data_IF_726427589885
#
_entry.id   IF_726427589885
#
_cell.length_a   1.000
_cell.length_b   1.000
_cell.length_c   1.000
_cell.angle_alpha   90.00
_cell.angle_beta   90.00
_cell.angle_gamma   90.00
#
_symmetry.space_group_name_H-M   'P 1'
#
loop_
_entity.id
_entity.type
_entity.pdbx_description
1 polymer ?
#
# COMPACT_ATOMS: atom_id res chain seq x y z
N UNK A 1 1.00 3.19 -5.88
CA UNK A 1 1.12 2.91 -7.11
C UNK A 1 2.46 2.82 -7.79
N UNK A 2 3.14 3.47 -8.35
CA UNK A 2 4.83 4.01 -8.94
C UNK A 2 5.80 3.15 -7.66
N UNK A 3 5.46 3.77 -6.25
CA UNK A 3 6.49 3.18 -5.83
C UNK A 3 6.94 1.06 -5.42
N UNK A 4 5.33 0.75 -5.16
CA UNK A 4 5.38 -0.08 -5.28
C UNK A 4 6.18 -0.83 -7.01
N UNK A 5 5.70 -0.40 -7.58
CA UNK A 5 6.43 -0.81 -9.06
C UNK A 5 7.36 -0.73 -9.23
N UNK A 6 8.56 0.13 -8.42
CA UNK A 6 9.85 0.42 -8.34
C UNK A 6 10.16 -0.34 -7.28
N UNK A 7 9.65 -1.81 -6.25
CA UNK A 7 9.87 -2.29 -5.35
C UNK A 7 10.73 -1.66 -4.55
N UNK A 8 9.73 -0.57 -3.89
CA UNK A 8 9.67 0.16 -2.37
C UNK A 8 9.15 -0.11 -1.56
N UNK A 9 9.63 -0.35 -0.29
CA UNK A 9 9.21 -0.45 0.98
C UNK A 9 8.42 0.73 1.79
N UNK A 10 7.35 0.54 1.92
CA UNK A 10 6.33 1.79 2.17
C UNK A 10 5.64 2.13 3.77
N UNK A 11 5.51 2.99 4.11
CA UNK A 11 5.20 3.40 5.37
C UNK A 11 3.83 4.33 5.22
N UNK A 12 2.59 4.03 5.89
CA UNK A 12 1.84 5.00 5.59
C UNK A 12 0.60 4.84 6.38
N UNK A 13 -0.39 5.80 6.64
CA UNK A 13 -1.59 5.78 7.88
C UNK A 13 -1.96 4.60 7.52
N UNK A 14 -2.45 3.89 8.24
CA UNK A 14 -3.99 3.00 7.96
C UNK A 14 -4.91 3.55 8.19
N UNK A 15 -5.71 4.14 6.46
CA UNK A 15 -6.13 4.85 6.53
C UNK A 15 -7.11 4.59 5.01
N UNK A 16 -8.63 4.63 4.90
CA UNK A 16 -8.97 3.87 3.58
C UNK A 16 -8.85 4.81 2.44
N UNK A 17 -8.54 4.76 1.12
CA UNK A 17 -8.30 3.12 0.57
C UNK A 17 -6.58 2.62 0.10
N UNK A 18 -6.14 3.55 -0.04
CA UNK A 18 -4.71 3.74 -0.81
C UNK A 18 -3.94 2.60 -0.08
N UNK A 19 -3.11 3.75 1.02
CA UNK A 19 -2.46 2.70 1.67
C UNK A 19 -2.39 1.27 2.09
N UNK A 20 -3.93 1.28 2.95
CA UNK A 20 -4.29 -0.45 2.38
C UNK A 20 -4.26 -1.41 1.61
N UNK A 21 -4.52 -0.50 -0.01
CA UNK A 21 -4.39 -0.86 -1.53
C UNK A 21 -2.92 -1.09 -1.34
N UNK A 22 -2.21 -0.98 -1.17
CA UNK A 22 -0.40 -0.86 -1.49
C UNK A 22 0.37 -1.01 -0.56
N UNK A 23 -0.07 -1.24 0.88
CA UNK A 23 0.98 -1.84 1.83
C UNK A 23 0.06 -2.93 2.60
N UNK A 24 1.05 -4.25 2.47
CA UNK A 24 0.66 -5.14 3.50
C UNK A 24 1.40 -5.38 4.60
N UNK A 25 0.50 -5.21 5.62
CA UNK A 25 1.35 -4.67 6.76
C UNK A 25 2.51 -5.48 7.62
N UNK A 26 3.37 -5.34 7.52
CA UNK A 26 4.74 -6.46 8.08
C UNK A 26 5.65 -7.30 6.68
N UNK A 27 4.83 -6.70 5.29
CA UNK A 27 5.62 -7.47 4.46
C UNK A 27 6.29 -6.34 3.53
N UNK A 28 5.75 -5.31 3.06
CA UNK A 28 6.55 -4.47 2.78
C UNK A 28 6.49 -3.12 2.80
N UNK A 29 6.15 -3.15 4.18
CA UNK A 29 6.40 -2.12 5.08
C UNK A 29 4.87 -1.68 6.35
N UNK A 30 5.08 -1.01 6.85
CA UNK A 30 4.02 -0.96 8.23
C UNK A 30 2.62 0.53 7.64
N UNK A 31 1.70 0.05 8.25
CA UNK A 31 0.35 0.77 8.35
C UNK A 31 0.21 1.19 10.02
N UNK A 32 0.56 2.69 9.63
CA UNK A 32 0.40 2.93 10.94
C UNK A 32 -0.82 3.50 11.44
N UNK A 33 -1.24 2.99 12.59
CA UNK A 33 -2.56 2.99 13.00
C UNK A 33 -2.83 4.70 13.34
N UNK A 34 -4.15 5.12 12.94
CA UNK A 34 -4.26 7.02 12.72
C UNK A 34 -6.00 6.72 13.10
N UNK A 35 -6.62 7.54 14.29
CA UNK A 35 -7.55 7.73 14.55
C UNK A 35 -7.75 9.75 14.13
N UNK A 36 -8.39 9.85 13.46
CA UNK A 36 -8.78 11.24 13.43
C UNK A 36 -9.40 12.03 14.17
N UNK A 37 -10.18 11.62 15.20
CA UNK A 37 -10.87 11.96 16.63
C UNK A 37 -9.38 11.72 17.40
N UNK A 38 -9.19 11.31 17.55
CA UNK A 38 -7.81 11.40 18.88
C UNK A 38 -6.68 11.41 18.57
N UNK A 39 -6.15 11.01 17.84
CA UNK A 39 -4.42 12.08 17.62
C UNK A 39 -4.38 13.18 17.16
N UNK A 40 -3.40 13.97 17.99
CA UNK A 40 -2.78 15.05 17.33
C UNK A 40 -1.82 15.09 16.04
N UNK A 41 -1.64 15.95 15.57
CA UNK A 41 -0.30 16.00 14.97
C UNK A 41 0.69 15.63 15.34
N UNK A 42 0.82 16.03 16.47
CA UNK A 42 2.42 15.37 17.34
C UNK A 42 2.37 13.84 17.58
N UNK A 43 0.93 12.93 17.53
CA UNK A 43 0.81 11.72 17.82
C UNK A 43 1.26 11.28 16.68
N UNK A 44 0.77 11.48 15.35
CA UNK A 44 0.70 11.44 14.45
C UNK A 44 2.37 11.37 13.52
N UNK A 45 2.93 12.23 13.89
CA UNK A 45 4.43 12.78 13.61
C UNK A 45 5.53 11.55 14.74
N UNK A 46 4.93 11.13 16.21
CA UNK A 46 6.15 10.19 16.63
C UNK A 46 5.17 8.91 16.16
N UNK A 47 3.88 8.57 15.54
CA UNK A 47 3.98 7.03 15.25
C UNK A 47 4.38 7.07 13.88
N UNK A 48 4.93 7.75 13.34
CA UNK A 48 5.33 8.08 11.95
C UNK A 48 6.74 7.72 11.76
N UNK A 49 7.48 8.44 12.93
CA UNK A 49 8.77 8.37 13.15
C UNK A 49 9.28 6.86 13.86
N UNK A 50 8.67 6.60 14.73
CA UNK A 50 8.47 5.22 15.03
C UNK A 50 8.62 4.24 14.13
N UNK A 51 7.53 4.36 13.50
CA UNK A 51 7.66 3.44 12.39
C UNK A 51 8.67 3.33 11.23
N UNK A 52 9.43 4.01 11.31
CA UNK A 52 10.60 4.61 10.44
C UNK A 52 11.72 4.05 10.50
N UNK A 53 11.75 4.28 12.45
CA UNK A 53 13.03 3.44 12.99
C UNK A 53 12.96 1.59 12.95
N UNK A 54 11.74 1.52 13.26
CA UNK A 54 11.36 0.27 13.43
C UNK A 54 11.63 -0.14 11.86
N UNK A 55 11.15 -0.17 10.86
CA UNK A 55 11.49 -0.45 9.74
C UNK A 55 13.04 -0.76 9.36
N UNK A 56 13.81 0.31 9.72
CA UNK A 56 15.40 0.05 9.23
C UNK A 56 15.80 -1.01 10.65
N UNK A 57 15.72 -0.60 11.37
CA UNK A 57 16.21 -1.95 12.11
C UNK A 57 15.98 -3.26 12.73
N UNK A 58 14.72 -3.36 12.52
CA UNK A 58 13.47 -4.92 12.33
C UNK A 58 12.63 -5.25 11.19
N UNK A 59 13.14 -4.36 10.19
CA UNK A 59 11.81 -4.39 9.20
C UNK A 59 11.73 -5.59 8.69
N UNK A 60 10.92 -5.56 7.38
CA UNK A 60 10.72 -6.75 6.38
C UNK A 60 12.21 -7.26 5.78
N UNK A 61 12.00 -8.23 5.37
CA UNK A 61 13.48 -8.91 4.89
C UNK A 61 13.58 -8.58 3.23
N UNK A 62 12.29 -8.67 2.86
CA UNK A 62 12.59 -8.44 1.63
C UNK A 62 10.98 -8.08 0.94
N UNK A 63 10.86 -6.52 1.32
CA UNK A 63 9.65 -5.66 1.11
C UNK A 63 9.99 -5.57 -0.85
N UNK A 64 10.81 -5.71 -1.28
CA UNK A 64 11.03 -5.53 -2.95
C UNK A 64 10.16 -6.65 -3.57
N UNK A 65 10.15 -7.70 -3.06
CA UNK A 65 9.62 -8.95 -3.75
C UNK A 65 8.20 -8.55 -3.61
N UNK A 66 7.76 -8.19 -2.20
CA UNK A 66 6.11 -8.42 -1.91
C UNK A 66 5.74 -7.21 -2.59
N UNK A 67 6.72 -5.66 -3.00
CA UNK A 67 6.15 -4.32 -3.01
C UNK A 67 5.79 -4.44 -4.74
N UNK A 68 6.94 -6.04 -5.52
CA UNK A 68 6.47 -6.21 -6.69
C UNK A 68 5.23 -6.97 -6.56
N UNK A 69 4.82 -7.87 -6.17
CA UNK A 69 4.01 -8.94 -6.02
C UNK A 69 2.73 -7.98 -6.11
N UNK A 70 2.61 -7.24 -5.12
CA UNK A 70 1.55 -6.26 -4.55
C UNK A 70 1.21 -5.28 -6.39
N UNK A 71 2.22 -4.96 -7.05
CA UNK A 71 2.51 -3.92 -8.14
C UNK A 71 1.70 -4.61 -9.51
N UNK A 72 2.23 -6.16 -9.52
CA UNK A 72 1.56 -6.76 -10.47
C UNK A 72 0.19 -6.77 -10.86
N UNK A 73 -0.62 -6.82 -9.59
CA UNK A 73 -2.09 -6.80 -9.79
C UNK A 73 -2.98 -5.20 -10.50
N UNK A 74 -1.94 -4.28 -10.73
CA UNK A 74 -2.31 -3.03 -11.65
C UNK A 74 -1.27 -2.69 -12.80
N UNK A 75 -0.84 -3.67 -13.10
CA UNK A 75 0.06 -3.56 -14.62
C UNK A 75 -0.82 -3.67 -15.54
N UNK A 76 -1.23 -2.28 -16.71
CA UNK A 76 -1.72 -2.26 -17.64
C UNK A 76 -2.13 -3.01 -18.47
N UNK A 77 -1.72 -4.34 -18.56
CA UNK A 77 -2.41 -5.41 -19.41
C UNK A 77 -3.55 -5.90 -18.43
N UNK A 78 -3.44 -5.86 -17.29
CA UNK A 78 -4.58 -6.82 -16.49
C UNK A 78 -5.54 -5.33 -16.10
N UNK A 79 -5.24 -3.91 -16.10
CA UNK A 79 -6.07 -3.18 -16.16
C UNK A 79 -7.03 -2.96 -17.70
N UNK A 80 -6.95 -3.46 -18.77
CA UNK A 80 -7.23 -3.19 -20.05
C UNK A 80 -8.32 -4.56 -19.79
N UNK A 81 -7.16 -5.83 -19.73
CA UNK A 81 -8.72 -7.41 -19.19
C UNK A 81 -9.84 -6.58 -18.53
N UNK A 82 -9.88 -5.82 -17.39
CA UNK A 82 -10.76 -5.75 -16.36
C UNK A 82 -11.50 -4.49 -17.29
N UNK A 83 -11.24 -3.75 -17.99
CA UNK A 83 -12.31 -2.90 -18.64
C UNK A 83 -12.60 -3.24 -19.95
N UNK A 84 -12.01 -4.06 -20.85
CA UNK A 84 -12.85 -5.18 -21.85
C UNK A 84 -14.01 -5.95 -20.89
N UNK A 85 -13.42 -7.00 -20.09
CA UNK A 85 -14.82 -7.20 -19.28
C UNK A 85 -16.05 -6.52 -18.72
N UNK A 86 -15.62 -5.08 -18.07
CA UNK A 86 -16.90 -4.38 -18.01
C UNK A 86 -17.68 -3.92 -19.30
N UNK A 87 -16.62 -3.90 -20.54
CA UNK A 87 -17.51 -3.52 -21.64
C UNK A 87 -18.33 -4.37 -22.35
N UNK A 88 -17.78 -5.54 -22.23
CA UNK A 88 -18.76 -6.88 -22.83
C UNK A 88 -19.62 -6.86 -21.72
N UNK A 89 -19.86 -7.28 -20.53
CA UNK A 89 -20.93 -7.51 -19.30
C UNK A 89 -21.99 -6.35 -19.51
N UNK A 90 -21.61 -4.90 -20.33
CA UNK A 90 -22.61 -4.17 -19.98
C UNK A 90 -23.58 -4.09 -21.63
N UNK A 91 -22.61 -4.66 -22.76
CA UNK A 91 -23.05 -4.91 -23.41
C UNK A 91 -24.19 -6.00 -24.19
N UNK A 92 -24.02 -6.99 -22.86
CA UNK A 92 -24.24 -8.27 -23.06
C UNK A 92 -25.52 -8.04 -21.96
N UNK A 93 -26.11 -7.13 -21.73
CA UNK A 93 -27.48 -6.52 -20.64
C UNK A 93 -28.33 -5.93 -21.55
#
# INVERSE_FOLDING_TARGET
MEAVGSGLGMIGLNVNYGNPTFIRDGENGYLVPFDTDEDSVDDVIAKLAHAIVMYFNNGPQTPHDISYEVAQQFMTQDIILKWETLVQEVLHD
#
